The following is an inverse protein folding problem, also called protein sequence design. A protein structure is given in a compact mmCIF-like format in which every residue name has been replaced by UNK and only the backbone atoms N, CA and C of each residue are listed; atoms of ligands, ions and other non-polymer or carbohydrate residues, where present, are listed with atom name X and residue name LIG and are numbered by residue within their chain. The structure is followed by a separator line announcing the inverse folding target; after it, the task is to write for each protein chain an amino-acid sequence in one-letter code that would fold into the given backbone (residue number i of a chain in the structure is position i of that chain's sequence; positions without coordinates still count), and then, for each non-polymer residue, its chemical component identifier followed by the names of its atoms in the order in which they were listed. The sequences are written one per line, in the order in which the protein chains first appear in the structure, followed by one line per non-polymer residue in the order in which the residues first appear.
data_IF_395882973882
#
_entry.id   IF_395882973882
#
_cell.length_a   1.000
_cell.length_b   1.000
_cell.length_c   1.000
_cell.angle_alpha   90.00
_cell.angle_beta   90.00
_cell.angle_gamma   90.00
#
_symmetry.space_group_name_H-M   'P 1'
#
loop_
_entity.id
_entity.type
_entity.pdbx_description
1 polymer ?
#
# COMPACT_ATOMS: atom_id res chain seq x y z
N UNK A 1 6.38 -4.76 11.39
CA UNK A 1 5.02 -4.15 10.39
C UNK A 1 3.63 -4.44 10.61
N UNK A 2 2.94 -3.55 10.36
CA UNK A 2 1.38 -4.06 11.01
C UNK A 2 0.48 -4.06 9.64
N UNK A 3 -0.42 -5.11 9.88
CA UNK A 3 -1.15 -5.12 9.31
C UNK A 3 -2.62 -4.35 9.01
N UNK A 4 -2.64 -3.40 7.71
CA UNK A 4 -3.52 -2.63 7.71
C UNK A 4 -5.00 -3.34 6.95
N UNK A 5 -6.37 -3.11 7.80
CA UNK A 5 -7.31 -3.89 7.17
C UNK A 5 -8.00 -3.21 5.77
N UNK A 6 -8.46 -3.81 4.90
CA UNK A 6 -8.37 -2.48 3.56
C UNK A 6 -9.63 -3.87 2.71
N UNK A 7 -10.73 -2.96 2.76
CA UNK A 7 -11.48 -3.12 1.49
C UNK A 7 -11.70 -2.93 0.37
N UNK A 8 -10.56 -3.91 -0.84
CA UNK A 8 -10.71 -3.45 -1.82
C UNK A 8 -11.17 -4.86 -2.92
N UNK A 9 -11.33 -5.01 -3.68
CA UNK A 9 -11.62 -5.66 -5.23
C UNK A 9 -10.47 -6.58 -5.61
N UNK A 10 -9.33 -5.52 -5.86
CA UNK A 10 -8.01 -5.84 -6.31
C UNK A 10 -7.00 -6.10 -5.35
N UNK A 11 -7.10 -5.58 -4.09
CA UNK A 11 -5.96 -5.62 -2.48
C UNK A 11 -6.29 -6.76 -1.73
N UNK A 12 -5.61 -7.86 -1.53
CA UNK A 12 -6.12 -8.35 -0.72
C UNK A 12 -5.76 -8.15 0.89
N UNK A 13 -4.43 -7.61 0.98
CA UNK A 13 -3.70 -7.02 2.50
C UNK A 13 -2.82 -5.86 1.91
N UNK A 14 -2.68 -5.40 3.41
CA UNK A 14 -1.56 -4.18 2.86
C UNK A 14 -0.93 -4.56 4.73
N UNK A 15 0.45 -4.16 4.46
CA UNK A 15 1.33 -4.33 5.36
C UNK A 15 2.30 -2.81 5.57
N UNK A 16 2.35 -1.98 7.15
CA UNK A 16 2.68 -0.69 6.81
C UNK A 16 4.07 -0.85 7.76
N UNK A 17 5.06 -0.21 7.74
CA UNK A 17 6.49 -0.07 9.06
C UNK A 17 6.34 1.53 9.22
N UNK A 18 6.50 1.44 10.35
CA UNK A 18 6.53 3.16 11.15
C UNK A 18 7.75 3.34 10.62
N UNK A 19 8.77 2.67 11.19
CA UNK A 19 10.18 2.73 11.87
C UNK A 19 10.75 2.79 10.28
N UNK A 20 10.19 2.56 9.15
CA UNK A 20 11.22 2.48 7.91
C UNK A 20 9.95 2.75 6.90
N UNK A 21 8.86 2.92 7.31
CA UNK A 21 8.15 4.12 5.95
C UNK A 21 7.67 2.71 4.74
N UNK A 22 8.00 1.49 5.07
CA UNK A 22 7.84 0.30 4.08
C UNK A 22 6.37 0.41 3.79
N UNK A 23 5.77 -0.27 2.79
CA UNK A 23 4.41 0.07 2.64
C UNK A 23 4.37 -1.30 1.43
N UNK A 24 3.96 -2.57 1.90
CA UNK A 24 4.05 -3.69 1.09
C UNK A 24 2.43 -3.88 0.95
N UNK A 25 2.12 -3.82 -0.11
CA UNK A 25 0.65 -4.14 -0.97
C UNK A 25 0.44 -5.58 -1.38
N UNK A 26 -0.01 -6.64 -0.95
CA UNK A 26 -0.61 -7.41 -1.60
C UNK A 26 -1.76 -7.85 -2.27
N UNK A 27 -1.70 -8.30 -3.67
CA UNK A 27 -2.84 -8.22 -4.55
C UNK A 27 -3.34 -9.30 -4.34
N UNK A 28 -4.76 -9.62 -4.82
CA UNK A 28 -5.64 -10.68 -4.78
C UNK A 28 -4.79 -11.58 -6.22
N UNK A 29 -4.29 -10.96 -6.95
CA UNK A 29 -3.97 -12.34 -8.12
C UNK A 29 -2.47 -12.70 -7.95
N UNK A 30 -2.18 -12.34 -6.51
CA UNK A 30 -1.10 -12.76 -6.05
C UNK A 30 0.40 -12.04 -6.27
N UNK A 31 0.17 -10.97 -6.79
CA UNK A 31 1.38 -9.95 -6.88
C UNK A 31 1.74 -9.34 -5.61
N UNK A 32 2.75 -8.91 -5.44
CA UNK A 32 3.32 -8.01 -4.12
C UNK A 32 3.99 -6.53 -4.86
N UNK A 33 3.71 -6.13 -4.02
CA UNK A 33 4.56 -4.77 -4.26
C UNK A 33 5.27 -3.79 -2.85
N UNK A 34 6.23 -3.19 -2.76
CA UNK A 34 7.06 -2.93 -1.78
C UNK A 34 7.44 -1.79 -1.63
N UNK A 35 7.00 -0.44 -1.23
CA UNK A 35 7.66 0.58 -1.46
C UNK A 35 8.41 1.38 -0.53
N UNK A 36 8.91 2.29 -0.38
CA UNK A 36 9.71 2.82 0.70
C UNK A 36 9.37 4.32 0.57
N UNK A 37 9.51 4.98 2.19
CA UNK A 37 9.18 6.86 2.25
C UNK A 37 7.72 7.20 2.63
N UNK A 38 6.57 5.92 2.51
CA UNK A 38 5.69 6.11 2.61
C UNK A 38 5.24 6.61 3.77
N UNK A 39 4.99 7.92 4.00
CA UNK A 39 4.34 8.07 5.56
C UNK A 39 3.20 7.69 5.81
N UNK A 40 2.78 7.34 6.69
CA UNK A 40 1.53 6.87 7.68
C UNK A 40 0.17 7.19 7.55
N UNK A 41 0.24 8.65 7.57
CA UNK A 41 -0.73 9.21 6.74
C UNK A 41 -1.30 8.55 5.45
N UNK A 42 -0.35 8.65 4.56
CA UNK A 42 -0.96 7.84 3.03
C UNK A 42 -1.26 6.93 3.07
N UNK A 43 -0.25 5.76 3.79
CA UNK A 43 -0.86 4.33 4.04
C UNK A 43 -2.20 3.69 4.41
N UNK A 44 -2.67 4.98 5.50
CA UNK A 44 -3.93 5.18 6.12
C UNK A 44 -5.03 5.45 5.05
N UNK A 45 -4.66 6.42 4.73
CA UNK A 45 -5.51 7.28 3.35
C UNK A 45 -5.97 6.03 2.75
N UNK A 46 -5.34 4.88 1.97
CA UNK A 46 -5.24 4.47 0.84
C UNK A 46 -6.19 3.73 1.81
N UNK A 47 -6.39 2.66 2.96
CA UNK A 47 -6.73 1.96 3.62
C UNK A 47 -8.37 1.87 3.44
N UNK A 48 -8.71 3.53 3.89
CA UNK A 48 -10.18 3.88 4.03
C UNK A 48 -10.46 4.72 2.56
N UNK A 49 -9.52 4.52 1.77
CA UNK A 49 -10.31 5.14 0.39
C UNK A 49 -11.53 4.70 -0.02
N UNK A 50 -12.20 5.44 -0.75
CA UNK A 50 -13.55 4.28 -1.51
C UNK A 50 -12.71 3.39 -2.55
N UNK A 51 -11.87 3.81 -3.24
CA UNK A 51 -11.28 2.94 -3.62
C UNK A 51 -9.43 2.88 -3.86
N UNK A 52 -9.28 1.51 -2.88
CA UNK A 52 -7.85 1.25 -2.34
C UNK A 52 -6.78 1.66 -3.37
N UNK A 53 -7.74 0.34 -4.68
CA UNK A 53 -7.17 0.23 -5.64
C UNK A 53 -6.51 1.67 -6.11
N UNK A 54 -7.85 2.43 -6.86
CA UNK A 54 -7.00 3.58 -7.35
C UNK A 54 -6.38 4.50 -6.69
N UNK A 55 -6.14 4.58 -5.54
CA UNK A 55 -5.80 5.34 -4.75
C UNK A 55 -4.33 4.98 -4.75
N UNK A 56 -3.90 3.95 -4.64
CA UNK A 56 -2.63 3.21 -5.50
C UNK A 56 -2.28 3.42 -6.03
N UNK A 57 -2.81 3.69 -7.37
CA UNK A 57 -2.14 3.98 -8.87
C UNK A 57 -1.77 5.28 -9.06
N UNK A 58 -2.96 6.44 -8.11
CA UNK A 58 -2.99 7.51 -8.63
C UNK A 58 -1.71 7.92 -7.66
N UNK A 59 -1.85 7.98 -6.20
CA UNK A 59 -0.97 8.49 -5.50
C UNK A 59 0.38 7.75 -4.66
N UNK A 60 0.19 6.45 -4.42
CA UNK A 60 1.13 5.38 -4.14
C UNK A 60 2.10 5.09 -5.54
N UNK A 61 1.91 4.36 -6.58
CA UNK A 61 2.76 3.96 -7.32
C UNK A 61 3.54 4.94 -8.24
N UNK A 62 3.03 6.10 -8.52
CA UNK A 62 3.38 7.25 -8.69
C UNK A 62 4.40 7.91 -8.04
N UNK A 63 4.31 8.23 -6.91
CA UNK A 63 5.05 8.97 -6.01
C UNK A 63 5.95 8.60 -5.33
N UNK A 64 6.12 7.09 -4.74
CA UNK A 64 6.76 6.42 -4.21
C UNK A 64 8.01 5.45 -4.66
N UNK A 65 9.21 5.33 -4.22
CA UNK A 65 10.14 4.52 -4.58
C UNK A 65 9.20 3.03 -4.17
N UNK A 66 9.09 2.57 -5.58
CA UNK A 66 9.45 0.99 -5.30
C UNK A 66 10.53 0.36 -4.87
N UNK A 67 10.90 -0.32 -4.33
CA UNK A 67 11.47 -1.51 -3.98
C UNK A 67 11.61 -2.96 -4.54
N UNK A 68 12.56 -2.79 -5.62
CA UNK A 68 12.54 -4.47 -6.17
C UNK A 68 12.67 -5.29 -5.41
N UNK A 69 12.14 -6.30 -5.90
CA UNK A 69 12.72 -7.56 -5.23
C UNK A 69 14.21 -8.01 -6.08
#
# INVERSE_FOLDING_TARGET
MEELSVKSKIIKSVYFSQDDGRLRICFKNGEERLFEGVPSSEAHAMTVAPSPGHYYLDRIRTRFRRLAA
#
